data_IF_923802273115
#
_entry.id   IF_923802273115
#
_cell.length_a   1.000
_cell.length_b   1.000
_cell.length_c   1.000
_cell.angle_alpha   90.00
_cell.angle_beta   90.00
_cell.angle_gamma   90.00
#
_symmetry.space_group_name_H-M   'P 1'
#
loop_
_entity.id
_entity.type
_entity.pdbx_description
1 polymer ?
#
# COMPACT_ATOMS: atom_id res chain seq x y z
N UNK A 1 15.31 -15.69 22.53
CA UNK A 1 14.16 -14.54 22.63
C UNK A 1 14.65 -13.66 21.64
N UNK A 2 13.92 -13.87 20.25
CA UNK A 2 14.13 -12.56 19.08
C UNK A 2 13.20 -11.58 19.10
N UNK A 3 13.79 -10.17 19.42
CA UNK A 3 13.10 -9.04 19.72
C UNK A 3 13.53 -8.00 19.09
N UNK A 4 12.51 -7.03 18.64
CA UNK A 4 13.11 -5.76 17.97
C UNK A 4 13.96 -5.15 18.64
N UNK A 5 14.75 -4.38 18.20
CA UNK A 5 15.76 -3.25 18.60
C UNK A 5 14.53 -1.44 19.05
N UNK A 6 15.80 -0.86 19.92
CA UNK A 6 15.14 0.39 20.25
C UNK A 6 15.04 1.20 19.21
N UNK A 7 15.52 0.92 18.41
CA UNK A 7 15.66 1.85 16.55
C UNK A 7 15.48 0.58 15.46
N UNK A 8 14.40 0.89 15.12
CA UNK A 8 14.34 0.04 13.60
C UNK A 8 13.74 0.81 12.20
N UNK A 9 14.08 -0.20 11.07
CA UNK A 9 14.14 0.38 10.32
C UNK A 9 12.76 0.86 9.50
N UNK A 10 12.44 2.07 8.60
CA UNK A 10 11.07 2.19 8.02
C UNK A 10 10.44 0.95 7.78
N UNK A 11 9.64 0.91 7.50
CA UNK A 11 8.58 -0.34 6.90
C UNK A 11 8.20 0.24 6.09
N UNK A 12 8.77 -0.52 4.79
CA UNK A 12 8.07 -0.54 3.28
C UNK A 12 7.38 -1.20 3.07
N UNK A 13 6.13 -1.53 2.74
CA UNK A 13 5.64 -2.23 2.02
C UNK A 13 5.31 -2.84 0.39
N UNK A 14 5.67 -3.62 0.02
CA UNK A 14 5.85 -3.67 -1.31
C UNK A 14 4.73 -4.95 -1.89
N UNK A 15 3.27 -4.64 -2.39
CA UNK A 15 2.08 -5.29 -2.65
C UNK A 15 2.29 -6.27 -4.08
N UNK A 16 2.19 -7.20 -4.39
CA UNK A 16 2.10 -7.86 -5.67
C UNK A 16 1.82 -6.61 -7.29
N UNK A 17 2.03 -7.08 -8.08
CA UNK A 17 2.10 -6.41 -9.30
C UNK A 17 0.37 -6.35 -10.16
N UNK A 18 -0.14 -5.51 -10.82
CA UNK A 18 -1.43 -5.84 -11.00
C UNK A 18 -1.77 -6.80 -11.95
N UNK A 19 -1.23 -7.60 -12.22
CA UNK A 19 -0.97 -9.29 -13.34
C UNK A 19 -1.42 -10.15 -12.41
N UNK A 20 -1.28 -10.11 -11.05
CA UNK A 20 -1.13 -10.95 -10.01
C UNK A 20 -2.62 -11.23 -9.51
N UNK A 21 -3.61 -12.42 -9.24
CA UNK A 21 -4.71 -12.48 -8.55
C UNK A 21 -4.39 -12.81 -7.05
N UNK A 22 -5.47 -12.61 -6.47
CA UNK A 22 -5.60 -13.43 -5.34
C UNK A 22 -6.75 -14.53 -5.15
N UNK A 23 -6.87 -15.83 -5.47
CA UNK A 23 -7.31 -16.68 -5.56
C UNK A 23 -8.55 -17.38 -4.56
N UNK A 24 -7.77 -16.64 -3.17
CA UNK A 24 -8.63 -17.25 -1.99
C UNK A 24 -10.16 -16.09 -1.57
N UNK A 25 -9.69 -14.71 -2.47
CA UNK A 25 -10.81 -13.92 -1.91
C UNK A 25 -11.55 -13.55 -3.13
N UNK A 26 -12.71 -13.52 -3.35
CA UNK A 26 -14.05 -13.39 -4.43
C UNK A 26 -14.38 -12.18 -4.12
N UNK A 27 -14.86 -11.42 -5.48
CA UNK A 27 -15.54 -10.39 -5.71
C UNK A 27 -16.29 -10.57 -6.96
N UNK A 28 -18.07 -10.74 -6.39
CA UNK A 28 -18.61 -11.15 -7.72
C UNK A 28 -18.53 -12.27 -8.39
N UNK A 29 -17.65 -13.30 -7.67
CA UNK A 29 -17.62 -14.46 -8.21
C UNK A 29 -16.09 -14.80 -8.60
N UNK A 30 -15.14 -13.45 -8.93
CA UNK A 30 -13.93 -13.70 -9.47
C UNK A 30 -12.78 -13.27 -8.26
N UNK A 31 -11.81 -14.12 -8.69
CA UNK A 31 -10.33 -13.46 -7.61
C UNK A 31 -10.02 -12.01 -7.87
N UNK A 32 -9.99 -11.83 -6.46
CA UNK A 32 -9.93 -10.17 -6.07
C UNK A 32 -8.17 -10.01 -6.84
N UNK A 33 -8.05 -8.67 -7.03
CA UNK A 33 -6.25 -8.00 -7.36
C UNK A 33 -5.70 -8.58 -6.35
N UNK A 34 -4.73 -9.27 -6.66
CA UNK A 34 -3.80 -8.99 -5.04
C UNK A 34 -2.86 -8.22 -4.87
N UNK A 35 -2.67 -7.21 -5.53
CA UNK A 35 -1.70 -6.06 -5.11
C UNK A 35 -3.18 -5.13 -4.25
N UNK A 36 -4.16 -4.95 -4.74
CA UNK A 36 -5.05 -4.75 -3.68
C UNK A 36 -5.55 -4.91 -2.71
N UNK A 37 -5.51 -6.46 -2.24
CA UNK A 37 -5.33 -7.22 -1.08
C UNK A 37 -4.53 -6.99 0.00
N UNK A 38 -3.31 -6.83 -1.02
CA UNK A 38 -2.05 -6.97 -0.02
C UNK A 38 -2.06 -5.37 0.77
N UNK A 39 -1.91 -4.48 -0.64
CA UNK A 39 -2.22 -2.83 0.13
C UNK A 39 -3.13 -2.65 0.82
N UNK A 40 -4.51 -3.14 0.94
CA UNK A 40 -6.02 -2.91 1.44
C UNK A 40 -5.33 -3.36 3.14
N UNK A 41 -5.26 -4.85 2.94
CA UNK A 41 -4.92 -5.22 4.00
C UNK A 41 -4.06 -4.09 5.17
N UNK A 42 -2.55 -4.44 4.49
CA UNK A 42 -1.70 -3.45 5.49
C UNK A 42 -2.05 -2.20 5.71
N UNK A 43 -2.53 -1.65 4.91
CA UNK A 43 -3.22 -0.21 5.16
C UNK A 43 -4.73 -0.01 6.11
N UNK A 44 -5.48 -0.78 6.22
CA UNK A 44 -6.61 -1.22 6.95
C UNK A 44 -5.94 -0.97 8.63
N UNK A 45 -5.55 -2.14 8.52
CA UNK A 45 -4.99 -2.44 9.99
C UNK A 45 -3.84 -1.65 10.37
N UNK A 46 -2.88 -0.76 9.81
CA UNK A 46 -1.89 0.09 10.38
C UNK A 46 -2.95 1.71 10.47
N UNK A 47 -3.34 2.12 9.49
CA UNK A 47 -3.54 3.86 9.51
C UNK A 47 -4.14 3.89 10.83
N UNK A 48 -4.34 3.46 11.39
CA UNK A 48 -4.21 4.04 12.89
C UNK A 48 -3.43 4.72 13.82
N UNK A 49 -2.54 3.32 13.71
CA UNK A 49 -0.73 3.71 14.21
C UNK A 49 -0.24 5.07 13.62
N UNK A 50 -0.17 4.94 12.53
CA UNK A 50 -0.22 5.60 11.38
C UNK A 50 -0.12 7.62 11.66
N UNK A 51 -1.53 7.13 11.53
CA UNK A 51 -2.41 9.21 12.31
C UNK A 51 -1.84 9.54 13.17
N UNK A 52 -1.50 8.01 14.67
CA UNK A 52 -1.52 8.32 16.08
C UNK A 52 0.46 8.74 15.79
N UNK A 53 1.14 8.47 14.95
CA UNK A 53 2.58 9.00 14.66
C UNK A 53 3.00 10.22 13.70
N UNK A 54 1.97 10.60 13.11
CA UNK A 54 2.12 11.38 12.11
C UNK A 54 2.66 12.81 12.47
N UNK A 55 4.28 12.95 11.89
CA UNK A 55 5.30 14.03 12.01
C UNK A 55 6.43 13.22 12.67
N UNK A 56 6.46 11.90 13.47
CA UNK A 56 7.49 11.42 13.75
C UNK A 56 8.24 10.04 12.86
N UNK A 57 7.80 10.63 11.58
CA UNK A 57 8.60 10.18 10.30
C UNK A 57 8.12 8.88 9.62
N UNK A 58 7.19 8.11 10.59
CA UNK A 58 6.94 6.57 10.13
C UNK A 58 5.31 7.10 9.39
N UNK A 59 4.91 6.20 8.48
CA UNK A 59 3.66 6.32 7.59
C UNK A 59 3.81 5.34 6.86
N UNK A 60 2.33 5.16 6.08
CA UNK A 60 1.76 4.20 4.98
C UNK A 60 2.56 4.55 3.84
N UNK A 61 3.97 3.29 3.84
CA UNK A 61 5.20 3.71 2.78
C UNK A 61 4.86 2.45 2.21
N UNK A 62 5.18 2.62 0.77
CA UNK A 62 4.53 1.56 -0.44
C UNK A 62 6.03 1.46 -1.24
N UNK A 63 5.83 0.39 -2.22
CA UNK A 63 7.31 0.14 -3.18
C UNK A 63 5.90 -0.56 -4.16
N UNK A 64 5.84 -0.09 -5.02
CA UNK A 64 4.98 -0.17 -6.43
C UNK A 64 5.72 -1.05 -7.57
N UNK A 65 4.89 -2.26 -7.42
CA UNK A 65 6.35 -2.78 -8.67
C UNK A 65 5.84 -2.69 -10.00
N UNK A 66 6.60 -3.19 -11.43
CA UNK A 66 5.87 -3.81 -12.39
C UNK A 66 5.30 -2.84 -13.18
N UNK A 67 5.05 -1.81 -13.20
CA UNK A 67 3.81 -0.71 -13.75
C UNK A 67 4.96 -0.49 -14.74
N UNK A 68 4.38 -0.69 -16.00
CA UNK A 68 4.43 -0.34 -17.22
C UNK A 68 4.06 1.04 -17.99
N UNK A 69 2.95 1.56 -17.52
CA UNK A 69 2.77 2.87 -17.56
C UNK A 69 2.03 3.79 -16.46
N UNK A 70 2.61 4.92 -16.79
CA UNK A 70 2.26 6.18 -16.17
C UNK A 70 0.05 6.20 -15.91
N UNK A 71 -0.16 5.30 -16.54
CA UNK A 71 -1.82 5.76 -16.27
C UNK A 71 -2.23 4.68 -15.12
N UNK A 72 -1.01 3.44 -14.71
CA UNK A 72 -1.13 2.19 -13.73
C UNK A 72 -0.68 3.47 -12.42
N UNK A 73 0.14 4.65 -12.38
CA UNK A 73 0.22 5.06 -11.59
C UNK A 73 -0.76 6.28 -11.16
N UNK A 74 -1.22 6.63 -11.81
CA UNK A 74 -2.78 7.45 -11.86
C UNK A 74 -3.60 6.45 -10.76
N UNK A 75 -3.71 5.11 -11.78
CA UNK A 75 -4.81 4.07 -11.02
C UNK A 75 -4.74 3.98 -9.34
N UNK A 76 -3.11 3.46 -8.97
CA UNK A 76 -2.70 3.61 -7.51
C UNK A 76 -3.15 5.11 -6.71
N UNK A 77 -2.79 6.23 -7.95
CA UNK A 77 -3.30 7.70 -6.81
C UNK A 77 -4.62 7.57 -6.43
N UNK A 78 -5.69 6.47 -7.29
CA UNK A 78 -6.93 6.64 -7.51
C UNK A 78 -7.39 5.80 -6.02
N UNK A 79 -6.59 4.88 -5.57
CA UNK A 79 -6.82 3.98 -4.83
C UNK A 79 -6.37 4.34 -3.52
N UNK A 80 -4.72 5.59 -3.51
CA UNK A 80 -4.83 5.92 -2.49
C UNK A 80 -5.35 7.28 -1.77
N UNK A 81 -6.07 8.13 -2.94
CA UNK A 81 -7.26 8.54 -2.44
C UNK A 81 -8.56 8.46 -1.75
N UNK A 82 -8.88 7.06 -2.32
CA UNK A 82 -9.84 6.38 -1.84
C UNK A 82 -9.67 5.69 -0.54
N UNK A 83 -8.84 5.46 0.19
CA UNK A 83 -8.19 5.04 1.03
C UNK A 83 -7.98 6.09 2.42
N UNK A 84 -7.12 7.10 1.69
CA UNK A 84 -7.37 8.11 2.35
C UNK A 84 -8.61 8.86 3.35
N UNK A 85 -9.25 9.20 2.15
CA UNK A 85 -11.27 9.26 2.46
C UNK A 85 -11.62 8.23 3.10
N UNK A 86 -11.57 7.20 3.21
CA UNK A 86 -12.15 6.14 3.76
C UNK A 86 -12.36 5.71 5.32
N UNK A 87 -10.76 6.19 5.71
CA UNK A 87 -10.22 6.32 6.83
C UNK A 87 -10.10 7.67 7.36
N UNK A 88 -10.40 8.81 6.78
CA UNK A 88 -9.94 9.82 7.39
C UNK A 88 -8.62 10.56 8.11
N UNK A 89 -7.63 9.70 7.19
CA UNK A 89 -6.25 10.60 7.10
C UNK A 89 -6.02 12.13 6.22
N UNK A 90 -5.29 12.96 6.12
CA UNK A 90 -5.37 13.71 5.39
C UNK A 90 -4.65 13.15 3.96
N UNK A 91 -5.13 14.06 3.03
CA UNK A 91 -4.25 13.51 1.54
C UNK A 91 -3.44 13.64 1.37
N UNK A 92 -2.62 12.41 0.98
CA UNK A 92 -0.84 12.95 0.70
C UNK A 92 -0.20 12.12 1.77
N UNK A 93 -1.01 11.32 2.40
CA UNK A 93 -0.18 10.60 4.28
C UNK A 93 0.52 9.57 3.26
N UNK A 94 -0.39 8.89 2.33
CA UNK A 94 0.04 7.36 1.51
C UNK A 94 1.25 8.01 0.77
N UNK A 95 2.45 7.23 1.23
CA UNK A 95 3.47 7.46 -0.01
C UNK A 95 3.55 6.81 -0.31
N UNK A 96 4.27 6.50 -1.66
CA UNK A 96 4.95 5.15 -2.50
C UNK A 96 6.08 5.60 -3.33
N UNK A 97 7.10 4.55 -3.48
CA UNK A 97 8.19 4.73 -4.26
C UNK A 97 7.78 3.53 -5.28
N UNK A 98 7.43 3.83 -6.93
CA UNK A 98 7.67 3.72 -7.92
C UNK A 98 9.21 2.76 -8.40
N UNK A 99 9.03 1.30 -8.33
CA UNK A 99 9.93 0.62 -8.76
C UNK A 99 10.03 0.51 -10.46
N UNK A 100 11.11 1.56 -11.10
CA UNK A 100 11.34 1.76 -12.75
C UNK A 100 12.17 0.46 -12.96
N UNK A 101 11.13 -0.80 -13.06
CA UNK A 101 11.57 -1.87 -13.62
C UNK A 101 10.88 -2.65 -14.61
N UNK A 102 10.37 -1.85 -15.83
CA UNK A 102 10.02 -2.34 -17.34
C UNK A 102 10.59 -1.54 -18.35
N UNK A 103 10.80 -1.81 -19.15
CA UNK A 103 11.58 -1.52 -20.80
C UNK A 103 10.28 -0.69 -21.73
#
# INVERSE_FOLDING_TARGET
VYKLGDKIAKLFVRPRGWHLPEAHILIDGEPATGCLVDFGLYFFHNHAAFRATQGAGFGPFFYLPKMEHSREAKIWNCVFERAEKFTGIGRGSITATALIETL
#
